data_IF_994134457026
#
_entry.id   IF_994134457026
#
_cell.length_a   1.000
_cell.length_b   1.000
_cell.length_c   1.000
_cell.angle_alpha   90.00
_cell.angle_beta   90.00
_cell.angle_gamma   90.00
#
_symmetry.space_group_name_H-M   'P 1'
#
loop_
_entity.id
_entity.type
_entity.pdbx_description
1 polymer ?
#
# COMPACT_ATOMS: atom_id res chain seq x y z
N UNK A 1 30.69 19.17 0.60
CA UNK A 1 31.28 17.49 -0.32
C UNK A 1 30.52 17.77 -1.64
N UNK A 2 30.70 18.36 -2.80
CA UNK A 2 29.93 18.41 -4.18
C UNK A 2 30.65 17.34 -5.00
N UNK A 3 31.49 17.30 -4.72
CA UNK A 3 31.78 15.47 -5.46
C UNK A 3 31.36 14.32 -4.99
N UNK A 4 31.20 14.21 -3.65
CA UNK A 4 30.02 13.30 -3.27
C UNK A 4 28.36 13.47 -3.53
N UNK A 5 28.25 14.74 -3.94
CA UNK A 5 26.86 14.85 -3.65
C UNK A 5 26.44 14.75 -5.78
N UNK A 6 27.59 14.71 -6.36
CA UNK A 6 27.16 14.33 -7.46
C UNK A 6 27.37 12.89 -8.34
N UNK A 7 28.46 11.97 -7.50
CA UNK A 7 28.70 10.63 -7.32
C UNK A 7 27.15 10.26 -7.08
N UNK A 8 26.43 10.71 -5.40
CA UNK A 8 25.55 10.13 -5.10
C UNK A 8 24.13 9.88 -6.61
N UNK A 9 24.19 11.29 -6.51
CA UNK A 9 23.00 11.65 -8.12
C UNK A 9 23.21 11.00 -9.16
N UNK A 10 24.46 10.48 -9.59
CA UNK A 10 24.74 10.20 -10.68
C UNK A 10 24.40 8.13 -10.41
N UNK A 11 24.78 7.82 -9.23
CA UNK A 11 24.58 6.45 -9.12
C UNK A 11 23.24 6.25 -8.70
N UNK A 12 21.99 6.88 -8.00
CA UNK A 12 20.47 6.99 -7.93
C UNK A 12 19.86 6.89 -9.34
N UNK A 13 20.55 7.70 -9.87
CA UNK A 13 19.95 8.01 -11.25
C UNK A 13 20.51 6.52 -11.94
N UNK A 14 21.60 6.04 -12.13
CA UNK A 14 21.62 4.62 -12.84
C UNK A 14 20.68 3.70 -12.55
N UNK A 15 21.04 3.47 -10.97
CA UNK A 15 19.93 2.60 -10.23
C UNK A 15 18.64 2.57 -10.67
N UNK A 16 17.71 3.61 -10.84
CA UNK A 16 16.52 4.24 -11.68
C UNK A 16 16.38 3.57 -12.63
N UNK A 17 17.32 3.70 -13.51
CA UNK A 17 17.47 3.34 -15.14
C UNK A 17 17.37 1.84 -14.93
N UNK A 18 18.41 1.08 -14.71
CA UNK A 18 18.48 -0.24 -14.54
C UNK A 18 17.45 -0.85 -13.49
N UNK A 19 16.29 -0.21 -12.85
CA UNK A 19 15.03 -0.35 -11.85
C UNK A 19 14.26 -0.72 -13.65
N UNK A 20 14.25 -0.18 -14.21
CA UNK A 20 13.22 0.54 -15.34
C UNK A 20 13.49 -0.59 -16.19
N UNK A 21 14.89 -0.98 -16.54
CA UNK A 21 15.26 -2.32 -17.85
C UNK A 21 15.23 -2.98 -17.12
N UNK A 22 15.56 -3.84 -16.12
CA UNK A 22 15.70 -5.30 -15.36
C UNK A 22 14.38 -5.30 -14.44
N UNK A 23 14.03 -4.03 -13.83
CA UNK A 23 13.13 -5.56 -12.88
C UNK A 23 11.09 -4.82 -13.33
N UNK A 24 11.09 -4.40 -14.19
CA UNK A 24 10.00 -3.67 -15.14
C UNK A 24 9.44 -4.69 -16.09
N UNK A 25 8.68 -5.84 -15.87
CA UNK A 25 8.75 -6.68 -16.49
C UNK A 25 7.64 -6.54 -17.76
N UNK A 26 7.71 -5.85 -18.72
CA UNK A 26 6.60 -5.47 -20.01
C UNK A 26 6.03 -6.64 -19.96
N UNK A 27 6.08 -8.14 -19.84
CA UNK A 27 4.90 -9.62 -19.81
C UNK A 27 4.50 -9.64 -18.81
N UNK A 28 4.72 -8.95 -17.67
CA UNK A 28 3.67 -9.05 -16.45
C UNK A 28 3.12 -7.74 -16.19
N UNK A 29 3.63 -7.07 -16.78
CA UNK A 29 3.18 -5.45 -16.43
C UNK A 29 3.23 -4.90 -15.23
N UNK A 30 4.38 -5.66 -15.03
CA UNK A 30 5.20 -5.07 -13.18
C UNK A 30 6.25 -4.94 -12.52
N UNK A 31 6.52 -4.66 -11.27
CA UNK A 31 8.25 -4.91 -11.46
C UNK A 31 8.02 -6.32 -10.82
N UNK A 32 9.01 -6.86 -11.15
CA UNK A 32 9.77 -8.42 -10.41
C UNK A 32 9.84 -8.07 -8.84
N UNK A 33 9.99 -9.32 -8.23
CA UNK A 33 10.53 -9.29 -6.68
C UNK A 33 11.77 -9.36 -6.56
N UNK A 34 12.33 -9.67 -7.11
CA UNK A 34 14.09 -10.47 -7.46
C UNK A 34 14.69 -10.82 -8.25
N UNK A 35 15.85 -10.02 -8.85
CA UNK A 35 16.49 -10.67 -9.94
C UNK A 35 18.13 -11.17 -8.84
N UNK A 36 18.18 -12.74 -9.69
CA UNK A 36 19.33 -13.57 -9.21
C UNK A 36 20.20 -13.70 -10.25
N UNK A 37 21.67 -13.33 -9.58
CA UNK A 37 22.60 -13.49 -10.12
C UNK A 37 23.31 -14.51 -10.45
N UNK A 38 23.66 -15.65 -10.99
CA UNK A 38 24.31 -16.96 -10.60
C UNK A 38 25.91 -16.73 -11.05
N UNK A 39 26.45 -17.76 -10.30
CA UNK A 39 27.93 -17.89 -10.22
C UNK A 39 28.69 -18.29 -12.19
N UNK A 40 27.19 -18.82 -12.67
CA UNK A 40 27.25 -18.92 -14.01
C UNK A 40 27.09 -17.86 -15.07
N UNK A 41 26.78 -16.82 -14.71
CA UNK A 41 26.74 -15.67 -15.00
C UNK A 41 25.24 -15.66 -15.74
N UNK A 42 23.94 -16.44 -15.50
CA UNK A 42 22.72 -16.67 -15.89
C UNK A 42 22.06 -15.63 -14.89
N UNK A 43 21.01 -15.26 -15.44
CA UNK A 43 19.76 -14.55 -14.40
C UNK A 43 18.60 -14.61 -14.31
N UNK A 44 18.41 -15.12 -13.13
CA UNK A 44 17.27 -16.05 -12.59
C UNK A 44 16.07 -14.93 -12.06
N UNK A 45 14.83 -14.48 -12.63
CA UNK A 45 13.66 -14.02 -12.29
C UNK A 45 12.73 -14.42 -11.48
N UNK A 46 12.29 -13.76 -10.30
CA UNK A 46 11.64 -14.01 -9.26
C UNK A 46 10.50 -13.00 -9.52
N UNK A 47 9.56 -13.91 -9.93
CA UNK A 47 8.28 -13.17 -10.73
C UNK A 47 6.96 -13.43 -9.49
N UNK A 48 7.21 -14.10 -8.57
CA UNK A 48 6.66 -13.78 -7.30
C UNK A 48 5.91 -12.21 -6.91
N UNK A 49 4.32 -12.34 -7.09
CA UNK A 49 4.17 -11.24 -6.26
C UNK A 49 3.89 -10.88 -4.90
N UNK A 50 4.85 -9.95 -4.06
CA UNK A 50 5.30 -9.26 -2.90
C UNK A 50 4.40 -7.75 -2.83
N UNK A 51 4.32 -7.80 -1.54
CA UNK A 51 3.60 -6.30 -1.32
C UNK A 51 4.54 -5.55 -0.94
N UNK A 52 6.11 -5.56 -0.98
CA UNK A 52 7.16 -5.12 -0.94
C UNK A 52 7.41 -4.08 -2.39
N UNK A 53 6.77 -4.78 -3.40
CA UNK A 53 6.70 -3.55 -4.81
C UNK A 53 6.22 -2.50 -4.78
N UNK A 54 5.94 -1.91 -3.62
CA UNK A 54 5.42 -0.50 -3.67
C UNK A 54 6.42 0.00 -3.22
N UNK A 55 7.37 -0.54 -2.81
CA UNK A 55 9.04 0.78 -2.80
C UNK A 55 8.99 1.53 -3.68
N UNK A 56 9.14 0.93 -5.37
CA UNK A 56 9.29 2.13 -6.12
C UNK A 56 9.09 3.17 -6.19
N UNK A 57 7.35 3.53 -5.40
CA UNK A 57 6.53 4.60 -5.52
C UNK A 57 7.17 5.55 -4.05
N UNK A 58 7.10 4.64 -2.86
CA UNK A 58 6.94 5.34 -1.58
C UNK A 58 8.36 5.68 -1.28
N UNK A 59 9.52 5.08 -1.83
CA UNK A 59 10.98 5.87 -2.00
C UNK A 59 11.18 6.93 -3.24
N UNK A 60 9.72 7.22 -3.67
CA UNK A 60 10.34 8.66 -4.79
C UNK A 60 11.00 8.18 -6.06
N UNK A 61 10.97 6.81 -6.19
CA UNK A 61 12.04 6.31 -7.51
C UNK A 61 11.04 6.49 -8.88
N UNK A 62 9.90 6.35 -8.23
CA UNK A 62 8.82 6.46 -9.66
C UNK A 62 7.76 7.24 -9.16
N UNK A 63 6.85 7.80 -9.84
CA UNK A 63 5.68 8.51 -9.41
C UNK A 63 4.44 7.63 -8.99
N UNK A 64 3.74 7.86 -8.14
CA UNK A 64 2.16 7.06 -7.43
C UNK A 64 1.45 7.11 -8.69
N UNK A 65 1.18 7.77 -9.62
CA UNK A 65 0.64 7.65 -10.58
C UNK A 65 1.50 7.30 -12.47
N UNK A 66 2.58 6.57 -12.14
CA UNK A 66 3.59 6.11 -13.24
C UNK A 66 2.62 5.30 -13.36
N UNK A 67 2.38 4.67 -14.62
CA UNK A 67 1.87 3.58 -15.38
C UNK A 67 2.96 1.84 -14.51
N UNK A 68 4.42 2.36 -14.66
CA UNK A 68 4.43 1.19 -13.98
C UNK A 68 3.42 0.61 -12.35
N UNK A 69 4.16 1.78 -11.80
CA UNK A 69 3.46 1.96 -10.09
C UNK A 69 2.26 1.01 -10.22
N UNK A 70 1.52 2.06 -11.13
CA UNK A 70 0.05 1.59 -10.87
C UNK A 70 -0.58 0.22 -11.21
N UNK A 71 0.07 -0.18 -12.08
CA UNK A 71 0.18 -1.69 -12.33
C UNK A 71 0.63 -2.26 -11.62
N UNK A 72 1.68 -2.41 -10.68
CA UNK A 72 2.26 -2.96 -9.69
C UNK A 72 1.58 -3.01 -8.55
N UNK A 73 0.55 -1.49 -8.18
CA UNK A 73 -0.34 -1.86 -7.06
C UNK A 73 -1.57 -2.87 -7.59
N UNK A 74 -1.77 -1.99 -8.16
CA UNK A 74 -3.21 -3.16 -9.12
C UNK A 74 -3.11 -4.40 -8.57
N UNK A 75 -1.66 -5.10 -9.60
CA UNK A 75 -1.70 -6.31 -9.29
C UNK A 75 -1.21 -7.03 -7.60
N UNK A 76 -0.70 -6.01 -7.11
CA UNK A 76 -0.66 -6.18 -5.59
C UNK A 76 -2.00 -6.41 -4.98
N UNK A 77 -2.70 -5.24 -4.96
CA UNK A 77 -4.42 -5.58 -4.43
C UNK A 77 -5.08 -6.67 -5.01
N UNK A 78 -4.92 -6.64 -5.97
CA UNK A 78 -5.15 -8.38 -6.74
C UNK A 78 -5.68 -9.67 -6.37
N UNK A 79 -4.04 -9.68 -6.50
CA UNK A 79 -3.69 -11.02 -6.27
C UNK A 79 -3.41 -11.36 -4.65
N UNK A 80 -3.01 -10.13 -3.76
CA UNK A 80 -2.85 -10.23 -2.70
C UNK A 80 -3.92 -9.96 -1.75
N UNK A 81 -4.98 -9.43 -1.95
CA UNK A 81 -6.20 -9.62 -1.37
C UNK A 81 -6.75 -10.80 -0.89
N UNK A 82 -7.05 -10.69 0.61
CA UNK A 82 -6.95 -12.28 1.09
C UNK A 82 -9.10 -12.47 1.17
N UNK A 83 -9.62 -12.86 0.30
CA UNK A 83 -11.10 -13.26 -0.14
C UNK A 83 -11.52 -13.82 0.58
N UNK A 84 -11.33 -13.70 1.94
CA UNK A 84 -12.32 -13.69 3.06
C UNK A 84 -12.95 -12.59 3.92
N UNK A 85 -14.02 -12.55 4.86
CA UNK A 85 -14.95 -11.32 5.46
C UNK A 85 -13.27 -11.07 6.40
N UNK A 86 -12.48 -11.23 6.31
CA UNK A 86 -11.33 -10.71 6.92
C UNK A 86 -11.01 -9.62 6.17
N UNK A 87 -10.49 -10.10 4.71
CA UNK A 87 -9.61 -9.01 3.74
C UNK A 87 -8.19 -8.90 4.20
N UNK A 88 -7.56 -7.80 3.79
CA UNK A 88 -5.86 -7.57 3.86
C UNK A 88 -5.38 -8.09 3.00
N UNK A 89 -4.24 -7.33 3.05
CA UNK A 89 -3.18 -8.02 1.80
C UNK A 89 -1.88 -9.26 2.46
N UNK A 90 -1.96 -10.37 1.78
CA UNK A 90 -1.04 -11.07 2.33
C UNK A 90 0.52 -10.30 2.03
N UNK A 91 1.76 -10.64 2.60
CA UNK A 91 3.10 -10.56 2.48
C UNK A 91 3.36 -10.77 0.80
N UNK A 92 3.66 -12.03 0.24
CA UNK A 92 3.82 -12.46 -1.19
C UNK A 92 2.51 -13.67 -1.10
N UNK A 93 2.62 -14.02 -2.55
CA UNK A 93 1.90 -15.02 -3.07
C UNK A 93 2.23 -16.37 -2.16
N UNK A 94 1.63 -17.45 -1.96
CA UNK A 94 2.04 -18.47 -1.54
C UNK A 94 3.16 -18.50 -0.60
N UNK A 95 2.95 -17.15 0.71
CA UNK A 95 3.08 -16.86 2.08
C UNK A 95 3.61 -18.30 3.42
N UNK A 96 4.52 -18.71 3.46
CA UNK A 96 4.63 -20.19 4.21
C UNK A 96 4.69 -19.41 5.62
N UNK A 97 4.68 -18.61 6.18
CA UNK A 97 5.06 -18.14 7.39
C UNK A 97 3.52 -17.99 8.12
N UNK A 98 3.79 -18.41 9.34
CA UNK A 98 2.43 -19.02 9.76
C UNK A 98 1.19 -19.41 9.25
N UNK A 99 1.66 -19.67 8.09
CA UNK A 99 0.18 -19.86 7.24
C UNK A 99 -0.96 -21.01 7.84
N UNK A 100 -1.96 -20.80 7.41
CA UNK A 100 -3.07 -21.28 8.12
C UNK A 100 -4.20 -22.13 6.82
N UNK A 101 -3.94 -21.49 5.69
CA UNK A 101 -4.67 -22.51 4.75
C UNK A 101 -3.78 -22.37 3.23
N UNK A 102 -4.14 -23.83 2.68
CA UNK A 102 -3.33 -24.02 1.36
C UNK A 102 -3.98 -23.48 0.13
N UNK A 103 -5.10 -23.17 0.22
CA UNK A 103 -5.82 -22.38 -1.38
C UNK A 103 -5.56 -20.82 -1.39
N UNK A 104 -4.38 -20.65 -1.97
CA UNK A 104 -3.60 -19.78 -2.34
C UNK A 104 -3.97 -19.08 -3.56
N UNK A 105 -5.49 -19.36 -4.30
CA UNK A 105 -5.98 -18.54 -4.96
C UNK A 105 -6.87 -17.08 -4.77
N UNK A 106 -7.51 -18.11 -2.88
CA UNK A 106 -8.12 -16.77 -2.77
C UNK A 106 -7.35 -16.62 -1.00
N UNK A 107 -6.60 -17.36 -0.69
CA UNK A 107 -5.91 -16.55 0.44
C UNK A 107 -4.38 -17.03 0.25
N UNK A 108 -3.84 -16.04 -0.62
CA UNK A 108 -2.48 -16.49 -0.74
C UNK A 108 -1.23 -16.46 0.06
N UNK A 109 -2.07 -16.00 1.34
CA UNK A 109 -1.33 -15.40 2.73
C UNK A 109 -2.17 -15.53 4.28
N UNK A 110 -1.44 -14.76 5.07
CA UNK A 110 -2.56 -13.98 6.02
C UNK A 110 -2.50 -12.62 5.59
N UNK A 111 -3.15 -12.01 6.16
CA UNK A 111 -3.09 -10.72 6.40
C UNK A 111 -2.27 -10.56 7.17
N UNK A 112 -1.45 -9.36 6.65
CA UNK A 112 0.09 -8.47 7.09
C UNK A 112 -1.02 -7.10 7.23
N UNK A 113 -0.62 -6.43 8.24
CA UNK A 113 -1.41 -4.68 8.79
C UNK A 113 -0.74 -4.04 8.34
N UNK A 114 0.78 -4.35 7.98
CA UNK A 114 1.89 -3.45 7.22
C UNK A 114 1.47 -3.09 5.74
N UNK A 115 1.38 -4.40 4.97
CA UNK A 115 1.22 -4.65 3.56
C UNK A 115 -0.30 -4.12 3.23
N UNK A 116 -1.83 -4.16 4.07
CA UNK A 116 -2.64 -3.17 4.12
C UNK A 116 -2.37 -2.00 3.72
N UNK A 117 -1.37 -1.44 5.04
CA UNK A 117 -1.00 0.00 5.13
C UNK A 117 -0.63 0.60 3.88
N UNK A 118 0.73 -0.29 3.52
CA UNK A 118 1.21 -0.06 2.45
C UNK A 118 0.46 0.48 0.90
N UNK A 119 -0.34 -0.80 0.62
CA UNK A 119 -1.72 0.08 -0.21
C UNK A 119 -2.27 1.05 0.09
N UNK A 120 -3.00 1.32 1.48
CA UNK A 120 -3.72 2.74 1.77
C UNK A 120 -2.49 4.03 1.46
N UNK A 121 -1.50 3.81 2.05
CA UNK A 121 -0.30 5.10 1.34
C UNK A 121 -0.14 5.13 0.19
N UNK A 122 -0.62 3.83 -0.78
CA UNK A 122 -0.42 4.28 -2.39
C UNK A 122 -1.81 4.97 -3.00
N UNK A 123 -3.01 4.69 -2.08
CA UNK A 123 -3.94 5.75 -2.09
C UNK A 123 -3.78 7.07 -1.93
N UNK A 124 -3.68 6.98 -1.11
CA UNK A 124 -3.05 8.35 0.02
C UNK A 124 -2.34 9.28 -1.19
N UNK A 125 -0.99 8.62 -1.93
CA UNK A 125 -0.26 9.25 -2.50
C UNK A 125 -1.10 9.40 -3.44
N UNK A 126 -1.37 8.88 -4.39
CA UNK A 126 -2.03 9.05 -6.04
C UNK A 126 -3.59 9.86 -5.75
N UNK A 127 -4.07 9.82 -4.83
CA UNK A 127 -5.67 10.73 -4.69
C UNK A 127 -5.57 12.03 -4.98
N UNK A 128 -6.31 12.54 -6.20
CA UNK A 128 -6.62 14.48 -5.99
C UNK A 128 -7.79 14.50 -5.93
N UNK A 129 -8.42 13.80 -5.53
CA UNK A 129 -10.17 13.82 -5.35
C UNK A 129 -9.93 13.40 -3.46
N UNK A 130 -10.99 13.99 -3.01
CA UNK A 130 -11.84 13.40 -1.67
C UNK A 130 -12.53 12.07 -1.60
N UNK A 131 -12.73 12.10 -2.65
CA UNK A 131 -13.55 10.90 -3.36
C UNK A 131 -12.53 9.35 -3.42
N UNK A 132 -11.44 9.66 -4.14
CA UNK A 132 -10.64 8.80 -4.42
C UNK A 132 -9.62 8.16 -2.66
N UNK A 133 -9.84 9.50 -2.09
CA UNK A 133 -8.90 9.34 -0.30
C UNK A 133 -9.74 7.88 0.20
N UNK A 134 -11.33 7.95 -0.04
CA UNK A 134 -11.58 7.58 0.56
C UNK A 134 -11.47 6.00 0.75
N UNK A 135 -10.81 5.32 -0.33
CA UNK A 135 -10.05 4.20 -0.45
C UNK A 135 -8.90 3.89 0.49
N UNK A 136 -8.09 4.72 0.95
CA UNK A 136 -7.14 4.89 1.58
C UNK A 136 -8.09 5.09 3.44
N UNK A 137 -8.83 5.49 3.21
CA UNK A 137 -9.95 5.59 4.54
C UNK A 137 -10.35 3.92 4.53
N UNK A 138 -10.98 3.53 4.14
CA UNK A 138 -11.70 2.36 4.21
C UNK A 138 -9.92 1.24 4.78
N UNK A 139 -8.74 1.24 4.28
CA UNK A 139 -7.80 0.19 4.91
C UNK A 139 -7.34 0.88 6.16
N UNK A 140 -7.92 2.20 6.09
CA UNK A 140 -7.32 2.51 7.47
C UNK A 140 -8.25 1.95 8.67
N UNK A 141 -9.65 2.27 8.61
CA UNK A 141 -10.64 1.71 9.53
C UNK A 141 -10.57 0.23 9.49
N UNK A 142 -10.15 -0.62 8.50
CA UNK A 142 -9.79 -2.26 8.57
C UNK A 142 -8.75 -2.47 9.54
N UNK A 143 -7.87 -1.40 9.67
CA UNK A 143 -6.60 -1.79 10.62
C UNK A 143 -7.06 -1.55 12.14
N UNK A 144 -7.48 -0.17 12.04
CA UNK A 144 -8.39 0.20 13.31
C UNK A 144 -9.21 -1.38 14.34
N UNK A 145 -10.17 -1.45 13.16
CA UNK A 145 -11.09 -2.69 13.77
C UNK A 145 -10.48 -4.15 14.34
N UNK A 146 -9.20 -3.74 13.57
CA UNK A 146 -8.80 -5.57 13.56
C UNK A 146 -7.64 -5.47 14.88
N UNK A 147 -7.07 -4.14 15.46
CA UNK A 147 -6.54 -4.34 16.78
C UNK A 147 -7.20 -4.67 18.06
N UNK A 148 -6.72 -5.20 18.84
CA UNK A 148 -6.67 -5.88 20.00
C UNK A 148 -7.91 -5.68 20.88
N UNK A 149 -8.26 -5.36 21.78
CA UNK A 149 -9.30 -4.78 23.12
C UNK A 149 -8.64 -3.55 23.79
N UNK A 150 -7.08 -3.98 23.70
CA UNK A 150 -6.36 -2.69 24.19
C UNK A 150 -5.83 -1.89 22.65
N UNK A 151 -6.33 -2.25 21.77
CA UNK A 151 -5.86 -1.38 20.62
C UNK A 151 -4.27 -1.87 19.98
N UNK A 152 -4.01 -2.86 20.68
CA UNK A 152 -3.01 -3.65 20.08
C UNK A 152 -2.83 -4.04 18.69
N UNK A 153 -1.47 -3.73 17.50
CA UNK A 153 -1.46 -4.74 16.36
C UNK A 153 -0.72 -5.34 16.85
N UNK A 154 -0.69 -6.48 16.30
CA UNK A 154 -0.18 -7.80 16.07
C UNK A 154 0.15 -7.67 14.77
N UNK A 155 1.01 -8.36 14.31
CA UNK A 155 2.13 -8.78 13.18
C UNK A 155 1.15 -9.00 12.10
N UNK A 156 0.31 -10.13 12.44
CA UNK A 156 -0.73 -10.50 10.98
C UNK A 156 -2.01 -10.65 12.39
N UNK A 157 -3.08 -10.98 11.18
CA UNK A 157 -4.54 -11.93 11.49
C UNK A 157 -4.66 -12.85 11.06
N UNK A 158 -5.55 -14.01 11.79
CA UNK A 158 -5.64 -15.55 11.05
C UNK A 158 -7.46 -14.67 10.04
N UNK A 159 -6.83 -15.21 8.51
CA UNK A 159 -7.36 -14.99 7.60
C UNK A 159 -9.16 -15.14 7.74
N UNK A 160 -9.57 -16.46 8.12
CA UNK A 160 -11.21 -16.47 8.85
C UNK A 160 -11.51 -16.01 9.98
N UNK A 161 -10.54 -16.43 11.67
CA UNK A 161 -11.26 -15.08 12.48
C UNK A 161 -11.12 -14.49 12.69
N UNK A 162 -10.46 -13.80 12.51
CA UNK A 162 -9.42 -12.40 12.85
C UNK A 162 -8.46 -12.34 14.60
N UNK A 163 -7.98 -13.68 14.76
CA UNK A 163 -7.49 -13.37 15.92
C UNK A 163 -5.81 -13.38 15.34
N UNK A 164 -4.76 -12.72 16.25
CA UNK A 164 -3.72 -12.22 16.37
C UNK A 164 -2.97 -13.27 15.91
N UNK A 165 -2.19 -12.91 14.90
CA UNK A 165 -1.13 -14.33 14.85
C UNK A 165 0.13 -13.51 14.49
N UNK A 166 1.18 -14.05 15.21
CA UNK A 166 2.76 -13.97 15.39
C UNK A 166 2.73 -12.59 16.68
N UNK A 167 3.84 -12.32 16.68
CA UNK A 167 4.40 -11.39 17.23
C UNK A 167 2.98 -10.10 17.86
N UNK A 168 3.02 -9.90 18.99
CA UNK A 168 2.23 -8.64 19.65
C UNK A 168 2.57 -7.84 21.10
N UNK A 169 2.97 -6.77 20.71
CA UNK A 169 2.99 -5.78 19.47
C UNK A 169 3.96 -5.94 18.94
N UNK A 170 3.20 -5.86 17.80
CA UNK A 170 4.57 -5.18 16.54
C UNK A 170 4.66 -4.32 16.69
N UNK A 171 5.49 -3.37 16.96
CA UNK A 171 6.01 -1.72 17.30
C UNK A 171 5.89 -1.17 15.34
N UNK A 172 6.35 -2.29 14.53
CA UNK A 172 6.58 -1.57 12.75
C UNK A 172 4.38 -1.42 12.53
N UNK A 173 3.85 -2.29 12.79
CA UNK A 173 2.29 -2.48 12.71
C UNK A 173 2.26 -0.73 13.04
N UNK A 174 2.44 -0.32 14.40
CA UNK A 174 1.65 0.64 14.81
C UNK A 174 2.52 2.07 13.83
N UNK A 175 3.61 1.63 13.84
CA UNK A 175 4.53 2.95 13.18
C UNK A 175 4.17 3.09 11.69
N UNK A 176 3.65 1.99 11.20
CA UNK A 176 2.87 1.85 9.84
C UNK A 176 1.83 2.70 9.90
N UNK A 177 0.61 2.52 10.57
CA UNK A 177 -0.45 2.90 10.99
C UNK A 177 -0.37 4.65 11.31
N UNK A 178 0.54 4.96 12.30
CA UNK A 178 0.52 6.66 12.52
C UNK A 178 1.11 7.05 11.09
N UNK A 179 2.63 7.13 10.52
CA UNK A 179 2.89 7.29 9.14
C UNK A 179 1.42 7.06 8.48
N UNK A 180 0.93 6.79 8.02
CA UNK A 180 -0.25 6.17 7.05
C UNK A 180 -1.33 7.19 7.60
N UNK A 181 -1.64 7.70 8.83
CA UNK A 181 -2.67 8.59 9.38
C UNK A 181 -1.96 9.79 9.08
N UNK A 182 -0.74 9.85 9.40
CA UNK A 182 0.12 11.17 8.97
C UNK A 182 0.01 11.83 7.07
N UNK A 183 0.23 10.92 6.32
CA UNK A 183 0.11 10.90 5.47
C UNK A 183 -1.21 11.44 4.73
N UNK A 184 -2.05 10.81 5.25
CA UNK A 184 -3.57 10.86 4.86
C UNK A 184 -4.15 12.32 5.61
N UNK A 185 -3.57 12.77 6.76
CA UNK A 185 -4.01 14.22 6.64
C UNK A 185 -3.60 15.54 5.98
N UNK A 186 -2.01 15.02 5.96
CA UNK A 186 -1.79 15.94 4.69
C UNK A 186 -2.22 15.84 3.81
N UNK A 187 -2.37 14.90 2.92
CA UNK A 187 -2.95 14.60 1.43
C UNK A 187 -4.63 15.14 1.64
N UNK A 188 -5.46 14.76 2.65
CA UNK A 188 -6.87 15.33 3.30
C UNK A 188 -6.30 17.19 2.82
N UNK A 189 -5.57 17.77 3.73
CA UNK A 189 -5.40 19.32 3.68
C UNK A 189 -4.96 19.64 2.39
N UNK A 190 -4.46 19.07 1.76
CA UNK A 190 -3.88 19.46 0.27
C UNK A 190 -4.96 19.61 -0.88
N UNK A 191 -5.70 18.50 -0.78
CA UNK A 191 -7.03 18.06 -1.37
C UNK A 191 -8.29 18.99 -0.91
N UNK A 192 -8.05 19.46 0.40
CA UNK A 192 -9.99 19.90 0.77
C UNK A 192 -9.59 21.30 0.63
N UNK A 193 -8.38 22.09 0.43
CA UNK A 193 -8.35 23.45 0.12
C UNK A 193 -8.55 23.62 -1.41
N UNK A 194 -8.97 25.14 -1.66
CA UNK A 194 -9.10 26.04 -2.75
C UNK A 194 -7.49 26.31 -3.11
N UNK A 195 -6.75 25.94 -4.68
CA UNK A 195 -5.79 26.02 -4.81
C UNK A 195 -5.28 28.05 -4.93
N UNK A 196 -6.45 28.73 -5.30
CA UNK A 196 -6.62 29.75 -5.46
C UNK A 196 -6.30 30.57 -4.16
N UNK A 197 -7.36 30.46 -2.96
CA UNK A 197 -7.63 31.60 -2.23
C UNK A 197 -7.25 30.68 -0.32
N UNK A 198 -6.77 29.47 -0.62
CA UNK A 198 -6.55 28.10 0.73
C UNK A 198 -7.40 28.39 1.53
N UNK A 199 -9.10 28.60 1.29
CA UNK A 199 -10.23 28.06 1.89
C UNK A 199 -10.71 26.73 1.88
N UNK A 200 -10.99 26.27 2.63
CA UNK A 200 -11.45 25.14 2.57
C UNK A 200 -12.56 24.92 1.04
N UNK A 201 -12.68 23.60 0.74
CA UNK A 201 -13.52 23.42 -0.35
C UNK A 201 -14.92 23.26 0.74
N UNK A 202 -16.12 24.23 0.57
CA UNK A 202 -16.66 23.60 1.30
C UNK A 202 -17.43 22.76 0.90
N UNK A 203 -17.61 21.62 1.56
CA UNK A 203 -19.11 20.69 1.35
C UNK A 203 -20.16 21.39 1.85
N UNK A 204 -20.91 21.89 1.07
CA UNK A 204 -22.19 22.47 1.24
C UNK A 204 -23.35 20.95 0.69
N UNK A 205 -23.26 20.54 2.24
CA UNK A 205 -24.56 19.08 2.22
C UNK A 205 -25.66 20.65 2.48
N UNK A 206 -26.24 20.83 1.46
CA UNK A 206 -27.58 21.43 1.50
C UNK A 206 -28.66 20.37 1.72
N UNK A 207 -28.63 20.25 3.66
CA UNK A 207 -29.62 19.42 4.15
C UNK A 207 -30.74 20.83 4.59
N UNK A 208 -31.08 21.18 3.30
CA UNK A 208 -32.43 22.41 3.87
C UNK A 208 -33.33 21.13 2.74
N UNK A 209 -33.97 19.69 3.31
CA UNK A 209 -35.26 19.42 3.09
C UNK A 209 -35.76 19.72 4.11
N UNK A 210 -36.36 21.23 4.24
CA UNK A 210 -37.59 21.38 4.55
C UNK A 210 -38.89 20.35 4.53
N UNK A 211 -38.84 19.65 6.18
CA UNK A 211 -40.33 18.94 6.09
C UNK A 211 -41.06 20.28 6.34
N UNK A 212 -41.73 20.91 5.64
CA UNK A 212 -42.77 21.42 5.76
C UNK A 212 -44.30 20.46 5.67
N UNK A 213 -44.74 20.09 7.08
CA UNK A 213 -45.94 19.50 6.64
C UNK A 213 -47.16 19.60 5.51
N UNK A 214 -47.43 18.01 5.56
CA UNK A 214 -49.11 18.07 5.12
C UNK A 214 -49.50 16.89 5.44
N UNK A 215 -50.59 17.22 6.04
CA UNK A 215 -51.74 16.57 6.96
C UNK A 215 -51.59 14.84 7.41
#
# INVERSE_FOLDING_TARGET
DTERAMAYKTTAEAIKEAMDKYLYSKEHKRFLRTLVFHRDGSLETDVTIDASLYAPFYFGVFAPKDERVVNTMNAIRKRLWIKTDVGGIARYEGDKYHRVADNIRDIPGNPWFICTLWLAQWYIAKAETLEELKEALYLIDWVCQRGLPSSVLAEQVHPFTNQPLSVSPLTWSHAALVTTIVEYLDKFKKISLCPHCGKALSTHENTHEKDEGVY
#
